data_IF_695544289798
#
_entry.id   IF_695544289798
#
_cell.length_a   1.000
_cell.length_b   1.000
_cell.length_c   1.000
_cell.angle_alpha   90.00
_cell.angle_beta   90.00
_cell.angle_gamma   90.00
#
_symmetry.space_group_name_H-M   'P 1'
#
loop_
_entity.id
_entity.type
_entity.pdbx_description
1 polymer ?
#
# COMPACT_ATOMS: atom_id res chain seq x y z
N UNK A 1 -9.36 29.02 2.51
CA UNK A 1 -8.61 28.27 3.76
C UNK A 1 -7.91 27.78 2.65
N UNK A 2 -6.51 27.42 3.45
CA UNK A 2 -5.06 26.89 3.07
C UNK A 2 -5.32 25.19 3.90
N UNK A 3 -5.19 24.14 2.91
CA UNK A 3 -4.93 23.08 3.32
C UNK A 3 -3.82 22.66 3.53
N UNK A 4 -2.95 22.08 4.29
CA UNK A 4 -1.59 21.30 4.94
C UNK A 4 -1.87 20.03 3.77
N UNK A 5 -0.98 20.10 2.82
CA UNK A 5 -0.79 18.87 2.32
C UNK A 5 0.81 17.85 2.84
N UNK A 6 1.58 18.26 3.71
CA UNK A 6 2.38 17.94 4.29
C UNK A 6 2.15 16.19 4.65
N UNK A 7 1.10 16.26 5.25
CA UNK A 7 0.53 14.45 5.56
C UNK A 7 0.77 13.49 4.64
N UNK A 8 1.02 14.15 2.89
CA UNK A 8 0.85 13.39 2.15
C UNK A 8 1.83 12.70 1.76
N UNK A 9 3.17 13.17 2.13
CA UNK A 9 4.50 12.72 2.07
C UNK A 9 4.74 11.51 3.20
N UNK A 10 3.70 11.90 4.59
CA UNK A 10 4.26 11.02 5.46
C UNK A 10 3.41 9.64 5.77
N UNK A 11 2.05 9.49 4.45
CA UNK A 11 0.97 8.45 3.97
C UNK A 11 2.00 7.97 3.40
N UNK A 12 2.96 8.62 2.30
CA UNK A 12 3.49 7.96 0.88
C UNK A 12 4.64 7.49 1.62
N UNK A 13 5.29 8.19 2.41
CA UNK A 13 7.07 7.81 3.11
C UNK A 13 6.37 6.14 3.95
N UNK A 14 4.52 5.93 4.42
CA UNK A 14 4.37 4.98 5.30
C UNK A 14 4.01 3.84 3.90
N UNK A 15 3.28 4.24 3.31
CA UNK A 15 2.89 3.04 2.32
C UNK A 15 3.39 2.63 1.27
N UNK A 16 4.14 3.35 0.81
CA UNK A 16 5.29 3.23 0.09
C UNK A 16 6.55 3.01 0.14
N UNK A 17 7.28 3.78 0.94
CA UNK A 17 8.88 3.90 0.84
C UNK A 17 8.96 2.78 1.70
N UNK A 18 8.33 2.79 3.05
CA UNK A 18 8.38 1.88 4.11
C UNK A 18 8.68 0.25 3.64
N UNK A 19 7.93 -0.24 2.53
CA UNK A 19 7.73 -1.29 2.18
C UNK A 19 8.75 -1.72 0.82
N UNK A 20 8.81 -0.45 0.38
CA UNK A 20 9.69 -0.40 -1.01
C UNK A 20 10.84 -0.53 -1.35
N UNK A 21 11.12 0.27 -0.79
CA UNK A 21 12.79 1.08 -0.86
C UNK A 21 13.86 0.04 -0.41
N UNK A 22 14.25 -0.51 -1.25
CA UNK A 22 16.08 -1.36 -0.60
C UNK A 22 14.96 -2.85 -0.66
N UNK A 23 14.13 -2.95 -1.47
CA UNK A 23 13.31 -4.33 -1.42
C UNK A 23 12.82 -4.53 -2.72
N UNK A 24 12.44 -5.84 -2.59
CA UNK A 24 12.16 -6.63 -4.10
C UNK A 24 10.37 -6.62 -4.18
N UNK A 25 9.65 -6.05 -5.22
CA UNK A 25 8.36 -6.42 -4.93
C UNK A 25 8.15 -7.85 -6.19
N UNK A 26 7.30 -8.48 -5.68
CA UNK A 26 7.08 -9.94 -6.40
C UNK A 26 5.27 -10.40 -6.20
N UNK A 27 4.89 -10.82 -7.60
CA UNK A 27 3.37 -11.02 -7.46
C UNK A 27 3.34 -12.57 -6.93
N UNK A 28 2.33 -12.26 -5.67
CA UNK A 28 2.70 -13.72 -4.91
C UNK A 28 2.08 -15.27 -5.51
N UNK A 29 1.38 -14.95 -6.90
CA UNK A 29 1.43 -16.00 -7.97
C UNK A 29 2.61 -16.60 -8.89
N UNK A 30 3.42 -15.39 -9.08
CA UNK A 30 4.82 -15.41 -9.97
C UNK A 30 5.33 -17.10 -9.55
N UNK A 31 5.78 -17.97 -11.15
CA UNK A 31 6.45 -19.22 -11.06
C UNK A 31 7.32 -19.26 -10.31
N UNK A 32 8.33 -17.82 -9.80
CA UNK A 32 9.67 -18.21 -8.91
C UNK A 32 9.15 -18.11 -7.57
N UNK A 33 8.16 -17.66 -7.01
CA UNK A 33 7.68 -17.31 -5.99
C UNK A 33 8.37 -18.53 -4.72
N UNK A 34 8.50 -19.95 -5.04
CA UNK A 34 9.02 -20.68 -4.04
C UNK A 34 10.67 -20.08 -3.70
N UNK A 35 11.31 -19.41 -4.40
CA UNK A 35 12.55 -19.25 -4.65
C UNK A 35 12.39 -17.81 -3.51
N UNK A 36 11.48 -17.36 -3.32
CA UNK A 36 11.69 -15.85 -2.22
C UNK A 36 10.64 -16.31 -0.65
N UNK A 37 10.36 -17.61 -0.81
CA UNK A 37 10.12 -17.97 0.97
C UNK A 37 11.29 -18.54 1.89
N UNK A 38 11.17 -17.83 3.19
CA UNK A 38 12.41 -18.29 4.00
C UNK A 38 12.37 -19.73 3.81
N UNK A 39 13.83 -20.01 4.02
CA UNK A 39 14.54 -21.57 3.40
C UNK A 39 13.81 -22.82 4.57
N UNK A 40 13.72 -23.87 4.08
CA UNK A 40 14.21 -25.02 4.45
C UNK A 40 12.70 -26.01 5.09
N UNK A 41 11.87 -25.93 4.48
CA UNK A 41 10.39 -25.95 4.47
C UNK A 41 10.26 -27.09 3.55
N UNK A 42 9.63 -28.58 4.26
CA UNK A 42 9.20 -29.30 2.70
C UNK A 42 7.99 -28.84 2.05
N UNK A 43 8.09 -29.49 1.24
CA UNK A 43 7.07 -28.77 -0.17
C UNK A 43 5.78 -28.65 0.13
N UNK A 44 5.38 -29.70 0.74
CA UNK A 44 3.90 -29.70 1.60
C UNK A 44 3.53 -28.10 2.76
N UNK A 45 5.01 -27.47 3.56
CA UNK A 45 4.67 -26.53 4.20
C UNK A 45 4.89 -25.08 3.49
N UNK A 46 5.65 -25.55 2.02
CA UNK A 46 5.95 -24.21 1.40
C UNK A 46 4.63 -24.22 0.65
N UNK A 47 3.75 -24.66 0.23
CA UNK A 47 2.58 -24.39 -0.57
C UNK A 47 1.24 -24.02 0.59
N UNK A 48 1.25 -24.57 1.67
CA UNK A 48 0.82 -24.09 2.95
C UNK A 48 0.91 -22.55 3.12
N UNK A 49 1.78 -22.29 3.10
CA UNK A 49 2.84 -20.88 3.40
C UNK A 49 2.46 -20.02 2.60
N UNK A 50 2.37 -20.26 1.27
CA UNK A 50 2.42 -20.18 0.02
C UNK A 50 0.26 -19.73 -0.27
N UNK A 51 -0.24 -20.43 0.18
CA UNK A 51 -1.79 -20.23 0.27
C UNK A 51 -2.15 -19.08 1.21
N UNK A 52 -1.63 -19.55 2.28
CA UNK A 52 -1.62 -18.27 3.29
C UNK A 52 -1.18 -16.93 3.32
N UNK A 53 0.01 -16.69 2.41
CA UNK A 53 0.34 -15.49 2.11
C UNK A 53 -0.47 -14.83 0.53
N UNK A 54 -1.19 -15.71 -0.08
CA UNK A 54 -1.93 -15.49 -1.18
C UNK A 54 -2.97 -14.71 -0.90
N UNK A 55 -4.27 -15.51 0.48
CA UNK A 55 -5.21 -15.16 1.24
C UNK A 55 -5.11 -13.85 1.36
N UNK A 56 -3.78 -13.55 2.51
CA UNK A 56 -3.12 -12.47 2.59
C UNK A 56 -3.24 -11.44 2.35
N UNK A 57 -2.39 -11.32 0.85
CA UNK A 57 -1.91 -10.37 -0.11
C UNK A 57 -3.69 -10.06 -0.66
N UNK A 58 -4.73 -11.25 -1.10
CA UNK A 58 -6.06 -10.90 -1.30
C UNK A 58 -6.88 -9.49 -0.51
N UNK A 59 -6.72 -10.28 0.70
CA UNK A 59 -7.83 -8.93 2.06
C UNK A 59 -6.53 -7.49 2.06
N UNK A 60 -5.63 -7.76 2.09
CA UNK A 60 -4.90 -6.27 2.57
C UNK A 60 -4.14 -6.11 1.19
N UNK A 61 -3.83 -6.14 -0.22
CA UNK A 61 -3.49 -5.56 -1.49
C UNK A 61 -2.20 -6.04 -1.46
N UNK A 62 -0.93 -6.27 -0.23
CA UNK A 62 0.41 -6.17 -0.35
C UNK A 62 0.58 -7.00 0.92
N UNK A 63 1.72 -8.11 1.47
CA UNK A 63 2.63 -8.52 2.09
C UNK A 63 3.97 -8.50 2.53
N UNK A 64 4.61 -7.63 3.28
CA UNK A 64 6.05 -7.67 3.46
C UNK A 64 6.24 -9.18 3.97
N UNK A 65 7.26 -9.61 3.34
CA UNK A 65 7.93 -10.94 4.08
C UNK A 65 9.80 -10.70 4.10
N UNK A 66 10.33 -11.13 4.76
CA UNK A 66 11.66 -11.52 4.75
C UNK A 66 11.96 -12.53 4.20
N UNK A 67 12.86 -12.63 3.14
CA UNK A 67 12.98 -13.69 2.26
C UNK A 67 14.26 -13.91 1.97
N UNK A 68 15.02 -14.82 1.10
CA UNK A 68 16.77 -15.45 1.31
C UNK A 68 17.17 -14.16 0.58
N UNK A 69 16.34 -13.22 0.24
CA UNK A 69 17.30 -11.91 -0.59
C UNK A 69 16.96 -10.32 -0.22
N UNK A 70 16.27 -10.40 1.57
CA UNK A 70 16.11 -9.72 2.09
C UNK A 70 14.67 -9.31 2.27
N UNK A 71 14.17 -8.12 2.36
CA UNK A 71 12.98 -7.56 2.29
C UNK A 71 12.21 -7.76 0.72
N UNK A 72 10.92 -8.17 1.13
CA UNK A 72 9.89 -8.64 -0.32
C UNK A 72 8.45 -8.49 0.10
N UNK A 73 8.07 -7.34 -0.70
CA UNK A 73 6.66 -7.00 -0.93
C UNK A 73 6.17 -7.68 -2.28
N UNK A 74 5.19 -8.75 -1.40
CA UNK A 74 4.29 -9.61 -2.16
C UNK A 74 2.96 -8.86 -2.10
N UNK A 75 2.55 -8.57 -4.14
CA UNK A 75 1.43 -7.99 -4.49
C UNK A 75 0.34 -8.96 -5.03
N UNK A 76 -0.24 -8.67 -4.98
CA UNK A 76 -1.46 -9.45 -5.38
C UNK A 76 -1.63 -9.66 -7.25
N UNK A 77 -0.82 -8.88 -8.12
CA UNK A 77 -0.64 -8.59 -9.40
C UNK A 77 0.74 -8.13 -9.39
N UNK A 78 1.05 -8.40 -10.78
CA UNK A 78 2.67 -8.41 -11.58
C UNK A 78 2.87 -6.79 -11.27
N UNK A 79 3.80 -6.79 -10.59
CA UNK A 79 4.33 -5.33 -10.30
C UNK A 79 5.01 -4.01 -11.19
N UNK A 80 3.82 -4.21 -12.36
CA UNK A 80 4.38 -3.09 -13.57
C UNK A 80 4.06 -2.00 -12.93
N UNK A 81 4.17 -0.49 -13.56
CA UNK A 81 3.82 0.81 -12.89
C UNK A 81 2.34 1.00 -13.20
N UNK A 82 2.07 0.30 -13.98
CA UNK A 82 0.29 0.77 -13.86
C UNK A 82 -0.35 -0.09 -12.79
N UNK A 83 0.16 -1.40 -12.47
CA UNK A 83 -0.77 -1.95 -11.24
C UNK A 83 -0.39 -1.66 -10.32
N UNK A 84 1.06 -1.36 -10.03
CA UNK A 84 1.67 0.00 -9.05
C UNK A 84 0.95 1.02 -9.09
N UNK A 85 0.67 1.97 -9.87
CA UNK A 85 -0.20 3.00 -9.76
C UNK A 85 -1.78 3.10 -8.92
N UNK A 86 -2.26 1.94 -9.14
CA UNK A 86 -3.84 1.53 -9.18
C UNK A 86 -3.23 1.08 -7.83
N UNK A 87 -2.70 0.23 -7.05
CA UNK A 87 -2.19 -0.17 -5.94
C UNK A 87 -2.10 1.00 -4.96
N UNK A 88 -0.85 1.60 -5.10
CA UNK A 88 -0.53 2.94 -4.34
C UNK A 88 -2.03 4.19 -4.39
N UNK A 89 -2.87 3.76 -5.55
CA UNK A 89 -3.86 4.87 -5.01
C UNK A 89 -4.72 4.37 -4.15
N UNK A 90 -4.93 2.79 -4.69
CA UNK A 90 -6.12 2.26 -3.62
C UNK A 90 -5.89 2.15 -2.21
N UNK A 91 -4.61 2.45 -1.47
CA UNK A 91 -4.13 2.65 -0.27
C UNK A 91 -4.07 4.49 -0.12
N UNK A 92 -3.93 5.14 -0.75
CA UNK A 92 -3.69 6.23 -0.01
C UNK A 92 -4.76 7.22 -0.28
N UNK A 93 -5.53 6.78 -1.15
CA UNK A 93 -7.12 7.40 -1.44
C UNK A 93 -8.13 7.63 -0.26
N UNK A 94 -8.11 6.34 0.77
CA UNK A 94 -8.98 6.89 2.17
C UNK A 94 -8.27 6.99 3.32
N UNK A 95 -6.70 7.44 2.83
CA UNK A 95 -5.75 8.28 3.91
C UNK A 95 -6.14 9.94 3.66
N UNK A 96 -5.59 10.06 2.42
CA UNK A 96 -6.20 11.41 1.64
C UNK A 96 -6.98 12.14 2.50
N UNK A 97 -8.38 11.13 2.25
CA UNK A 97 -9.69 11.67 3.10
C UNK A 97 -9.75 11.81 4.42
N UNK A 98 -9.69 10.82 4.99
CA UNK A 98 -9.34 10.88 6.63
C UNK A 98 -8.45 11.94 7.07
N UNK A 99 -6.85 11.86 6.25
CA UNK A 99 -6.11 12.99 7.36
C UNK A 99 -6.56 14.68 6.71
N UNK A 100 -7.63 14.89 5.51
CA UNK A 100 -7.57 15.90 5.20
C UNK A 100 -9.16 16.39 5.87
N UNK A 101 -9.69 15.45 6.89
CA UNK A 101 -10.92 15.67 7.19
C UNK A 101 -12.43 15.83 5.99
N UNK A 102 -12.12 14.82 5.24
CA UNK A 102 -12.87 14.74 3.86
C UNK A 102 -13.05 16.23 2.95
N UNK A 103 -12.04 17.09 3.08
CA UNK A 103 -11.89 17.94 2.43
C UNK A 103 -11.17 18.27 0.96
N UNK A 104 -10.34 17.08 1.26
CA UNK A 104 -9.67 16.95 -0.08
C UNK A 104 -9.91 14.87 -0.61
N UNK A 105 -9.87 14.90 -1.70
CA UNK A 105 -9.74 13.54 -2.30
C UNK A 105 -8.53 13.16 -3.48
N UNK A 106 -8.30 12.68 -3.39
CA UNK A 106 -6.81 12.02 -4.27
C UNK A 106 -7.43 11.86 -5.98
N UNK A 107 -6.86 12.67 -6.65
CA UNK A 107 -6.88 12.60 -8.14
C UNK A 107 -6.31 11.48 -9.08
N UNK A 108 -5.21 11.76 -8.77
CA UNK A 108 -4.36 10.29 -9.11
C UNK A 108 -3.23 10.04 -8.70
N UNK A 109 -2.37 8.81 -8.92
CA UNK A 109 -1.16 8.28 -8.61
C UNK A 109 -0.82 8.36 -9.84
N UNK A 110 0.85 8.51 -10.03
CA UNK A 110 1.37 8.80 -11.15
C UNK A 110 2.62 7.79 -10.70
N UNK A 111 3.50 6.66 -11.58
CA UNK A 111 4.51 5.70 -11.13
C UNK A 111 5.18 5.65 -12.09
N UNK A 112 6.56 6.83 -11.84
CA UNK A 112 7.77 6.45 -13.09
C UNK A 112 9.09 5.50 -12.27
N UNK A 113 8.87 4.48 -13.56
CA UNK A 113 9.67 3.55 -13.53
C UNK A 113 11.01 4.03 -13.55
N UNK A 114 11.45 4.90 -14.59
CA UNK A 114 12.46 5.74 -15.53
C UNK A 114 12.10 6.51 -15.41
N UNK A 115 12.49 7.65 -15.96
CA UNK A 115 12.58 9.50 -16.07
C UNK A 115 11.29 9.48 -16.95
N UNK A 116 11.43 8.39 -18.25
CA UNK A 116 10.68 8.14 -19.58
C UNK A 116 9.58 7.71 -19.86
N UNK A 117 9.65 6.73 -18.71
CA UNK A 117 8.37 5.34 -18.33
C UNK A 117 7.63 5.70 -17.27
N UNK A 118 6.38 5.91 -17.52
CA UNK A 118 5.56 6.34 -16.44
C UNK A 118 3.71 5.88 -16.79
N UNK A 119 3.54 5.66 -16.10
CA UNK A 119 2.11 5.04 -15.87
C UNK A 119 0.87 5.86 -14.79
N UNK A 120 -0.31 5.64 -15.04
CA UNK A 120 -0.92 6.82 -14.27
C UNK A 120 -2.38 6.15 -14.01
N UNK A 121 -2.85 6.30 -12.90
CA UNK A 121 -3.97 5.55 -12.75
C UNK A 121 -4.76 6.66 -11.86
N UNK A 122 -6.38 6.83 -12.37
CA UNK A 122 -7.18 8.12 -11.46
C UNK A 122 -8.21 7.49 -11.16
N UNK A 123 -8.89 8.56 -10.21
CA UNK A 123 -10.20 8.43 -10.17
C UNK A 123 -11.34 7.98 -11.27
N UNK A 124 -12.10 7.15 -11.71
CA UNK A 124 -12.89 7.08 -12.52
C UNK A 124 -14.57 7.81 -12.66
N UNK A 125 -14.85 8.55 -11.36
CA UNK A 125 -15.83 8.82 -11.19
C UNK A 125 -16.12 10.38 -11.41
N UNK A 126 -16.36 11.14 -12.19
CA UNK A 126 -17.06 12.25 -12.01
C UNK A 126 -18.20 12.78 -11.10
N UNK A 127 -18.82 11.79 -10.34
CA UNK A 127 -19.94 12.31 -9.32
C UNK A 127 -19.82 12.28 -7.88
N UNK A 128 -18.38 13.44 -7.72
CA UNK A 128 -17.88 13.62 -6.34
C UNK A 128 -18.89 13.77 -5.49
N UNK A 129 -19.82 14.12 -5.53
CA UNK A 129 -20.95 14.84 -4.56
C UNK A 129 -21.92 13.81 -3.92
N UNK A 130 -21.31 12.80 -4.05
CA UNK A 130 -22.61 11.15 -3.52
C UNK A 130 -21.93 10.86 -2.46
N UNK A 131 -20.75 10.77 -1.62
CA UNK A 131 -20.56 10.54 -0.62
C UNK A 131 -20.02 10.72 0.98
N UNK A 132 -21.02 11.43 1.29
CA UNK A 132 -20.35 11.98 2.81
C UNK A 132 -20.27 10.97 4.39
N UNK A 133 -20.35 9.60 3.66
CA UNK A 133 -19.42 8.82 4.87
C UNK A 133 -18.19 8.60 4.62
N UNK A 134 -17.92 9.07 6.13
CA UNK A 134 -16.09 9.42 6.21
C UNK A 134 -15.90 7.43 6.47
N UNK A 135 -15.40 6.79 5.80
CA UNK A 135 -14.84 5.59 6.10
C UNK A 135 -13.74 5.05 7.15
N UNK A 136 -14.26 4.57 7.85
CA UNK A 136 -13.32 4.12 9.17
C UNK A 136 -12.26 3.14 8.60
N UNK A 137 -10.86 3.44 9.15
CA UNK A 137 -9.65 3.27 8.46
C UNK A 137 -9.53 2.08 8.90
N UNK A 138 -8.99 0.60 8.07
CA UNK A 138 -8.70 -0.93 8.55
C UNK A 138 -7.95 -0.67 10.16
N UNK A 139 -8.52 -1.61 10.82
CA UNK A 139 -7.82 -1.86 12.07
C UNK A 139 -6.64 -2.69 12.09
N UNK A 140 -5.41 -1.31 11.74
CA UNK A 140 -4.19 -2.18 11.53
C UNK A 140 -3.18 -1.31 12.15
N UNK A 141 -2.83 -1.18 13.45
CA UNK A 141 -1.77 -1.02 14.14
C UNK A 141 -1.26 0.58 14.32
N UNK A 142 -1.87 1.57 14.90
CA UNK A 142 -1.07 2.87 15.56
C UNK A 142 -1.09 3.18 17.15
N UNK A 143 -0.28 1.96 17.81
CA UNK A 143 0.58 2.19 18.56
C UNK A 143 1.22 2.74 19.35
N UNK A 144 1.64 3.76 18.48
CA UNK A 144 2.55 5.23 18.83
C UNK A 144 2.29 6.63 17.99
N UNK A 145 1.67 7.56 18.62
CA UNK A 145 1.47 8.81 18.43
C UNK A 145 0.37 9.34 18.92
N UNK A 146 -0.20 9.35 20.07
CA UNK A 146 -0.82 9.81 21.32
C UNK A 146 -0.07 10.22 22.18
N UNK A 147 0.30 11.33 21.84
CA UNK A 147 1.74 12.21 22.50
C UNK A 147 1.44 14.02 22.28
N UNK A 148 0.76 14.53 22.34
CA UNK A 148 0.46 16.02 22.31
C UNK A 148 -0.82 16.45 22.95
N UNK A 149 -0.75 16.53 24.51
CA UNK A 149 -1.43 16.99 25.64
C UNK A 149 -1.37 18.44 25.09
N UNK A 150 -2.94 18.58 25.38
CA UNK A 150 -3.66 19.89 25.03
C UNK A 150 -4.01 20.05 26.71
N UNK A 151 -2.72 20.93 26.97
CA UNK A 151 -3.03 21.54 28.46
C UNK A 151 -3.14 23.05 27.67
N UNK A 152 -4.23 24.24 28.44
CA UNK A 152 -4.20 25.22 28.59
C UNK A 152 -5.67 25.78 28.32
N UNK A 153 -5.90 25.82 29.60
CA UNK A 153 -7.18 26.62 30.15
C UNK A 153 -8.62 27.33 29.50
#
# INVERSE_FOLDING_TARGET
>A
MVLDFGFLKDEMMAEIDACCDHGMMIWVDDPWIGSFLPENAPEAKAAAVLRKYRDEVTHAGQKLIEGPFGKTLLLASVPTAENLAKHWFDRLAPRVRFRSHNRAHLLRVEVWETPNCMATYNTQDPDWFAFDAVPKLPSGRLSHLAGYDSGLS
#
